data_IF_261839245852
#
_entry.id   IF_261839245852
#
_cell.length_a   1.000
_cell.length_b   1.000
_cell.length_c   1.000
_cell.angle_alpha   90.00
_cell.angle_beta   90.00
_cell.angle_gamma   90.00
#
_symmetry.space_group_name_H-M   'P 1'
#
loop_
_entity.id
_entity.type
_entity.pdbx_description
1 polymer ?
#
# COMPACT_ATOMS: atom_id res chain seq x y z
N UNK A 1 37.65 -4.70 -3.21
CA UNK A 1 36.14 -4.97 -3.23
C UNK A 1 35.77 -3.63 -2.25
N UNK A 2 35.28 -2.76 -3.23
CA UNK A 2 34.81 -1.74 -2.51
C UNK A 2 33.12 -1.84 -2.21
N UNK A 3 33.09 -1.46 -0.88
CA UNK A 3 31.20 -2.32 -0.71
C UNK A 3 30.51 -1.65 -1.68
N UNK A 4 29.58 -1.94 -1.83
CA UNK A 4 28.64 -1.88 -2.72
C UNK A 4 27.47 -0.95 -1.27
N UNK A 5 27.72 0.23 -0.67
CA UNK A 5 27.37 0.91 0.51
C UNK A 5 26.00 2.12 -0.52
N UNK A 6 26.19 1.74 -1.50
CA UNK A 6 24.57 1.70 -2.08
C UNK A 6 23.27 0.91 -1.74
N UNK A 7 22.88 0.86 -0.49
CA UNK A 7 21.79 0.06 -0.07
C UNK A 7 21.18 1.41 -0.14
N UNK A 8 19.91 1.35 -1.33
CA UNK A 8 19.14 2.68 -2.05
C UNK A 8 18.18 2.72 -0.90
N UNK A 9 18.42 3.57 0.57
CA UNK A 9 17.52 4.04 1.00
C UNK A 9 16.15 5.02 0.20
N UNK A 10 15.59 4.01 -0.84
CA UNK A 10 14.82 5.08 -1.52
C UNK A 10 13.53 5.55 -1.25
N UNK A 11 13.16 4.84 0.33
CA UNK A 11 12.14 4.96 1.07
C UNK A 11 12.45 6.25 1.95
N UNK A 12 12.13 7.07 1.74
CA UNK A 12 12.41 8.71 2.66
C UNK A 12 11.45 9.35 3.29
N UNK A 13 10.62 8.78 3.01
CA UNK A 13 8.86 9.19 3.45
C UNK A 13 8.08 8.56 3.73
N UNK A 14 7.67 8.20 4.65
CA UNK A 14 6.64 7.42 4.83
C UNK A 14 5.35 8.39 6.03
N UNK A 15 4.02 7.90 5.10
CA UNK A 15 2.74 8.60 5.59
C UNK A 15 2.38 7.52 6.47
N UNK A 16 1.08 7.48 7.33
CA UNK A 16 1.05 6.85 8.32
C UNK A 16 -0.19 7.06 8.72
N UNK A 17 -1.54 6.33 8.45
CA UNK A 17 -2.60 6.49 8.96
C UNK A 17 -3.07 6.34 10.58
N UNK A 18 -3.06 6.57 11.42
CA UNK A 18 -3.11 6.20 13.01
C UNK A 18 -4.75 6.09 13.00
N UNK A 19 -5.59 4.92 13.10
CA UNK A 19 -6.83 4.85 13.87
C UNK A 19 -7.02 4.83 15.15
N UNK A 20 -7.54 5.59 15.98
CA UNK A 20 -8.07 5.57 17.08
C UNK A 20 -9.72 4.99 16.88
N UNK A 21 -9.80 4.13 17.61
CA UNK A 21 -11.28 3.62 17.98
C UNK A 21 -11.17 3.27 19.53
N UNK A 22 -12.50 4.46 19.76
CA UNK A 22 -13.10 4.16 21.28
C UNK A 22 -13.73 2.57 21.29
N UNK A 23 -13.49 1.94 22.81
CA UNK A 23 -14.28 0.47 22.69
C UNK A 23 -15.87 0.82 22.68
N UNK A 24 -16.22 1.59 23.82
CA UNK A 24 -17.64 1.92 24.23
C UNK A 24 -18.57 2.21 23.03
N UNK A 25 -17.74 3.07 21.96
CA UNK A 25 -18.17 3.38 20.37
C UNK A 25 -18.44 2.18 19.79
N UNK A 26 -18.10 1.12 19.63
CA UNK A 26 -17.94 0.34 18.75
C UNK A 26 -16.48 0.43 17.10
N UNK A 27 -17.85 0.20 16.66
CA UNK A 27 -17.62 0.75 14.77
C UNK A 27 -18.41 1.83 14.63
N UNK A 28 -18.64 2.34 15.79
CA UNK A 28 -19.83 3.66 15.31
C UNK A 28 -19.21 4.60 14.81
N UNK A 29 -17.53 5.20 15.15
CA UNK A 29 -16.98 6.07 14.88
C UNK A 29 -15.06 6.05 14.86
N UNK A 30 -14.86 6.63 13.74
CA UNK A 30 -13.53 6.30 13.59
C UNK A 30 -12.88 7.66 14.10
N UNK A 31 -11.45 7.56 14.67
CA UNK A 31 -10.73 9.06 14.66
C UNK A 31 -9.14 9.11 14.04
N UNK A 32 -9.06 9.48 12.97
CA UNK A 32 -7.67 9.42 11.91
C UNK A 32 -6.86 10.16 12.03
N UNK A 33 -5.78 9.94 12.52
CA UNK A 33 -4.58 11.30 12.42
C UNK A 33 -3.51 10.76 11.28
N UNK A 34 -3.82 11.17 9.74
CA UNK A 34 -2.57 11.33 8.83
C UNK A 34 -0.98 11.67 9.46
N UNK A 35 -0.17 10.64 9.67
CA UNK A 35 1.20 11.73 9.84
C UNK A 35 2.20 11.52 8.83
N UNK A 36 3.27 12.10 8.55
CA UNK A 36 4.34 12.53 7.66
C UNK A 36 5.60 12.12 8.18
N UNK A 37 5.92 11.29 7.96
CA UNK A 37 7.63 10.91 8.38
C UNK A 37 8.86 11.31 7.20
N UNK A 38 9.65 12.40 7.64
CA UNK A 38 10.55 12.63 6.92
C UNK A 38 12.11 13.34 7.85
N UNK A 39 12.78 12.81 7.63
CA UNK A 39 14.50 13.58 7.96
C UNK A 39 14.19 13.88 9.59
N UNK A 40 13.82 12.10 10.30
CA UNK A 40 13.99 11.92 11.46
C UNK A 40 12.91 12.86 12.07
N UNK A 41 12.00 13.67 11.71
CA UNK A 41 10.77 14.38 12.09
C UNK A 41 9.12 13.65 11.55
N UNK A 42 8.76 13.70 12.71
CA UNK A 42 7.20 13.00 12.62
C UNK A 42 6.17 14.29 12.55
N UNK A 43 5.33 14.57 11.89
CA UNK A 43 4.59 16.01 11.28
C UNK A 43 3.34 15.49 11.60
N UNK A 44 2.01 16.01 11.69
CA UNK A 44 0.76 15.60 11.34
C UNK A 44 0.49 16.66 10.19
N UNK A 45 -0.25 15.57 9.25
CA UNK A 45 -1.14 16.38 7.75
C UNK A 45 -2.73 16.80 8.18
N UNK A 46 -3.48 16.03 8.58
CA UNK A 46 -4.57 15.96 8.73
C UNK A 46 -5.31 15.51 9.71
N UNK A 47 -6.04 15.54 10.84
CA UNK A 47 -6.92 15.09 11.87
C UNK A 47 -8.48 14.62 11.33
N UNK A 48 -8.74 13.84 11.12
CA UNK A 48 -9.74 13.43 11.10
C UNK A 48 -11.28 12.78 11.87
N UNK A 49 -12.84 13.31 11.98
CA UNK A 49 -13.32 12.26 12.56
C UNK A 49 -14.15 11.89 11.77
N UNK A 50 -14.44 10.60 11.90
CA UNK A 50 -15.51 10.28 11.06
C UNK A 50 -16.88 9.11 11.67
N UNK A 51 -17.68 9.76 11.45
CA UNK A 51 -18.80 8.91 12.26
C UNK A 51 -19.33 7.70 11.18
N UNK A 52 -19.92 6.83 11.48
CA UNK A 52 -20.03 5.65 10.79
C UNK A 52 -21.43 5.53 9.59
N UNK A 53 -22.10 6.78 10.09
CA UNK A 53 -23.18 7.17 8.94
C UNK A 53 -22.80 8.09 8.00
N UNK A 54 -21.44 8.73 8.60
CA UNK A 54 -20.68 9.98 7.67
C UNK A 54 -20.25 9.60 5.93
N UNK A 55 -19.91 8.19 6.59
CA UNK A 55 -18.90 7.35 5.08
C UNK A 55 -20.03 6.68 4.33
N UNK A 56 -21.25 5.72 4.86
CA UNK A 56 -21.97 5.57 4.12
C UNK A 56 -23.21 6.28 3.83
N UNK A 57 -23.74 7.12 4.06
CA UNK A 57 -24.62 7.79 3.54
C UNK A 57 -24.29 9.48 2.60
N UNK A 58 -22.95 9.89 2.67
CA UNK A 58 -22.05 11.38 2.28
C UNK A 58 -20.72 10.46 1.71
N UNK A 59 -20.96 11.58 -0.05
CA UNK A 59 -20.47 11.39 -0.69
C UNK A 59 -18.47 12.13 -0.13
N UNK A 60 -18.78 12.93 0.70
CA UNK A 60 -17.85 13.67 1.16
C UNK A 60 -17.77 14.15 2.63
N UNK A 61 -17.39 13.46 3.75
CA UNK A 61 -17.63 13.44 5.46
C UNK A 61 -16.45 14.38 5.62
N UNK A 62 -16.98 14.98 6.75
CA UNK A 62 -16.22 16.20 6.45
C UNK A 62 -14.62 16.07 7.20
N UNK A 63 -13.63 16.37 6.30
CA UNK A 63 -12.47 16.27 7.04
C UNK A 63 -11.38 16.54 7.89
N UNK A 64 -12.08 17.47 8.93
CA UNK A 64 -11.71 18.22 9.92
C UNK A 64 -11.05 19.52 9.09
N UNK A 65 -10.42 20.65 9.83
CA UNK A 65 -9.64 21.73 9.57
C UNK A 65 -8.52 21.52 9.26
N UNK A 66 -7.77 22.32 8.62
CA UNK A 66 -6.36 22.03 8.32
C UNK A 66 -5.52 22.12 9.52
N UNK A 67 -4.73 21.22 9.35
CA UNK A 67 -3.93 21.02 10.71
C UNK A 67 -3.30 22.15 11.33
N UNK A 68 -2.40 22.97 10.25
CA UNK A 68 -2.02 24.26 10.66
C UNK A 68 -2.97 25.41 11.27
N UNK A 69 -4.12 25.48 11.38
CA UNK A 69 -5.14 26.12 11.28
C UNK A 69 -5.18 25.87 12.73
N UNK A 70 -5.42 24.56 13.22
CA UNK A 70 -5.54 24.77 14.67
C UNK A 70 -5.12 25.58 15.51
N UNK A 71 -5.64 25.71 16.72
CA UNK A 71 -4.92 26.67 17.94
C UNK A 71 -3.71 26.37 18.29
N UNK A 72 -2.39 26.56 18.88
CA UNK A 72 -1.28 26.19 19.09
C UNK A 72 -1.25 24.78 20.39
N UNK A 73 -2.02 24.71 21.52
CA UNK A 73 -2.23 24.35 22.68
C UNK A 73 -2.76 22.48 21.99
N UNK A 74 -3.90 22.41 21.45
CA UNK A 74 -4.60 21.73 20.55
C UNK A 74 -4.01 20.82 19.51
N UNK A 75 -2.81 21.35 18.19
CA UNK A 75 -2.20 20.66 17.94
C UNK A 75 -0.71 20.06 18.86
N UNK A 76 -0.54 20.68 20.32
CA UNK A 76 0.48 19.86 20.60
C UNK A 76 -0.39 19.00 21.96
N UNK A 77 -1.41 19.00 21.76
CA UNK A 77 -2.28 17.88 22.74
C UNK A 77 -2.41 16.59 21.43
N UNK A 78 -2.62 17.19 20.31
CA UNK A 78 -2.38 15.76 19.38
C UNK A 78 -1.08 14.90 19.14
N UNK A 79 0.11 15.82 19.58
CA UNK A 79 1.68 15.30 19.50
C UNK A 79 1.62 14.38 20.78
N UNK A 80 0.83 15.35 21.55
CA UNK A 80 1.50 14.18 23.20
C UNK A 80 0.00 12.71 23.18
N UNK A 81 -0.17 12.90 22.54
CA UNK A 81 -1.97 12.20 22.32
C UNK A 81 -1.07 11.08 21.53
N UNK A 82 -0.35 10.73 20.57
CA UNK A 82 0.64 10.27 19.54
C UNK A 82 1.49 9.63 20.52
N UNK A 83 2.39 10.31 21.21
CA UNK A 83 3.65 10.22 21.51
C UNK A 83 3.01 9.49 23.30
N UNK A 84 1.90 9.73 23.90
CA UNK A 84 1.47 8.74 24.93
C UNK A 84 0.85 6.97 24.40
N UNK A 85 1.05 7.07 23.17
CA UNK A 85 0.86 5.35 22.62
C UNK A 85 1.76 5.03 21.77
N UNK A 86 2.89 5.67 22.30
CA UNK A 86 4.49 5.25 21.83
C UNK A 86 4.14 5.05 20.04
N UNK A 87 3.74 6.06 19.63
CA UNK A 87 3.36 6.39 18.26
C UNK A 87 4.37 8.20 18.41
N UNK A 88 5.95 7.75 17.88
CA UNK A 88 6.79 8.87 17.80
C UNK A 88 7.71 8.70 16.32
N UNK A 89 9.04 9.31 16.40
CA UNK A 89 10.03 9.18 15.04
C UNK A 89 10.43 7.65 15.35
N UNK A 90 10.58 7.40 16.51
CA UNK A 90 11.44 5.86 16.42
C UNK A 90 10.63 4.83 15.99
N UNK A 91 8.87 4.76 16.11
CA UNK A 91 7.99 4.00 15.37
C UNK A 91 8.37 3.99 14.22
N UNK A 92 7.97 5.29 13.52
CA UNK A 92 8.33 5.40 12.31
C UNK A 92 9.83 5.20 11.77
N UNK A 93 10.53 5.03 11.92
CA UNK A 93 12.19 4.56 12.02
C UNK A 93 12.12 3.22 11.52
N UNK A 94 11.49 2.28 12.63
CA UNK A 94 11.23 0.79 12.83
C UNK A 94 10.30 0.56 11.18
N UNK A 95 9.08 1.32 11.12
CA UNK A 95 8.40 1.65 10.42
C UNK A 95 8.96 1.03 8.99
N UNK A 96 9.61 2.38 8.71
CA UNK A 96 10.32 2.83 7.25
C UNK A 96 11.35 1.60 7.52
N UNK A 97 12.10 1.52 8.17
CA UNK A 97 13.09 0.14 7.84
C UNK A 97 12.48 -1.33 7.46
N UNK A 98 11.29 -1.85 8.11
CA UNK A 98 10.23 -2.97 7.93
C UNK A 98 9.95 -2.78 6.69
N UNK A 99 9.29 -1.22 6.38
CA UNK A 99 8.78 -1.35 4.56
C UNK A 99 9.57 -1.58 3.52
N UNK A 100 11.26 -1.19 3.62
CA UNK A 100 12.15 -1.24 2.34
C UNK A 100 12.49 -2.59 2.66
N UNK A 101 12.48 -3.24 3.84
CA UNK A 101 12.45 -4.71 3.30
C UNK A 101 11.61 -5.52 2.80
N UNK A 102 10.61 -5.19 3.05
CA UNK A 102 9.19 -5.93 2.22
C UNK A 102 8.70 -5.58 0.97
N UNK A 103 9.23 -3.77 0.63
CA UNK A 103 9.24 -3.71 -0.62
C UNK A 103 10.29 -4.96 -1.42
N UNK A 104 11.22 -4.73 -1.19
CA UNK A 104 12.44 -5.18 -2.17
C UNK A 104 11.87 -7.07 -2.13
N UNK A 105 11.19 -7.60 -0.99
CA UNK A 105 10.65 -9.05 -1.23
C UNK A 105 9.73 -8.85 -2.19
N UNK A 106 8.76 -8.22 -1.71
CA UNK A 106 7.29 -8.03 -2.82
C UNK A 106 7.39 -7.84 -4.24
N UNK A 107 8.56 -6.72 -4.31
CA UNK A 107 9.26 -6.74 -5.90
C UNK A 107 9.50 -7.93 -6.58
N UNK A 108 10.40 -8.48 -5.73
CA UNK A 108 11.34 -10.00 -6.26
C UNK A 108 10.16 -11.03 -6.46
N UNK A 109 8.91 -11.10 -5.60
CA UNK A 109 8.26 -11.83 -5.90
C UNK A 109 7.06 -11.31 -7.27
N UNK A 110 6.59 -10.28 -7.00
CA UNK A 110 6.15 -9.59 -8.36
C UNK A 110 6.71 -9.72 -9.79
N UNK A 111 8.33 -9.60 -9.89
CA UNK A 111 8.99 -10.25 -11.36
C UNK A 111 9.30 -11.49 -11.63
N UNK A 112 9.17 -12.34 -10.61
CA UNK A 112 8.91 -13.79 -10.01
C UNK A 112 7.81 -14.14 -10.86
N UNK A 113 6.54 -13.35 -10.62
CA UNK A 113 5.12 -13.82 -10.82
C UNK A 113 5.31 -13.40 -12.57
N UNK A 114 5.16 -12.38 -12.92
CA UNK A 114 5.43 -11.55 -13.88
C UNK A 114 6.32 -12.90 -14.80
N UNK A 115 7.08 -12.92 -14.80
CA UNK A 115 8.21 -14.29 -15.60
C UNK A 115 7.05 -15.69 -15.63
N UNK A 116 6.73 -16.26 -14.71
CA UNK A 116 6.08 -17.34 -14.73
C UNK A 116 4.69 -16.91 -15.68
N UNK A 117 4.14 -15.98 -15.47
CA UNK A 117 2.64 -15.56 -16.51
C UNK A 117 3.33 -15.87 -17.63
N UNK A 118 4.69 -15.13 -18.51
CA UNK A 118 4.79 -14.87 -19.80
C UNK A 118 5.44 -16.47 -20.13
N UNK A 119 5.90 -17.10 -19.46
CA UNK A 119 6.35 -18.41 -19.85
C UNK A 119 5.08 -19.37 -19.94
N UNK A 120 3.85 -19.02 -19.16
CA UNK A 120 2.69 -20.19 -18.86
C UNK A 120 2.37 -19.78 -20.52
N UNK A 121 1.75 -18.16 -21.13
CA UNK A 121 1.46 -18.08 -22.21
C UNK A 121 2.26 -18.25 -23.52
N UNK A 122 3.44 -18.66 -23.16
CA UNK A 122 4.32 -19.02 -24.07
C UNK A 122 4.37 -20.51 -24.58
N UNK A 123 3.98 -21.05 -24.01
CA UNK A 123 3.19 -22.64 -24.19
C UNK A 123 2.63 -23.11 -24.89
N UNK A 124 1.20 -22.16 -25.70
CA UNK A 124 0.19 -22.06 -25.86
C UNK A 124 -0.11 -22.28 -27.13
N UNK A 125 1.48 -22.02 -28.18
CA UNK A 125 1.65 -22.26 -29.86
C UNK A 125 2.51 -22.92 -30.05
N UNK A 126 1.66 -24.48 -30.32
CA UNK A 126 2.64 -24.94 -31.40
C UNK A 126 1.58 -25.84 -31.61
N UNK A 127 0.18 -26.07 -33.27
CA UNK A 127 -0.21 -26.96 -33.96
C UNK A 127 0.66 -27.93 -34.19
N UNK A 128 0.55 -28.55 -33.62
CA UNK A 128 1.22 -30.16 -33.97
C UNK A 128 0.77 -30.77 -35.63
N UNK A 129 2.18 -30.46 -36.57
CA UNK A 129 1.60 -30.72 -37.82
C UNK A 129 1.86 -32.20 -38.15
N UNK A 130 1.03 -32.94 -37.52
CA UNK A 130 0.56 -34.11 -38.19
C UNK A 130 -0.81 -34.25 -38.26
N UNK A 131 -1.35 -34.30 -39.25
CA UNK A 131 -1.24 -36.06 -40.73
C UNK A 131 -1.69 -35.34 -41.93
N UNK A 132 -0.47 -35.49 -42.81
CA UNK A 132 0.18 -35.50 -44.05
C UNK A 132 0.08 -37.20 -44.72
N UNK A 133 -0.88 -38.18 -44.24
CA UNK A 133 -0.81 -39.22 -45.23
C UNK A 133 -2.27 -39.79 -45.57
N UNK A 134 -2.71 -40.09 -46.91
CA UNK A 134 -3.61 -41.48 -46.77
C UNK A 134 -5.25 -40.65 -46.67
N UNK A 135 -5.34 -40.27 -48.15
CA UNK A 135 -6.01 -41.38 -48.93
C UNK A 135 -6.75 -40.44 -50.42
N UNK A 136 -5.82 -40.36 -51.52
CA UNK A 136 -6.50 -40.54 -52.87
C UNK A 136 -7.21 -42.13 -52.60
N UNK A 137 -8.68 -42.14 -52.80
CA UNK A 137 -9.46 -42.77 -53.69
C UNK A 137 -10.77 -42.09 -53.83
N UNK A 138 -10.86 -41.42 -55.00
CA UNK A 138 -12.51 -41.70 -56.29
C UNK A 138 -13.41 -41.59 -55.72
N UNK A 139 -14.30 -40.80 -55.76
CA UNK A 139 -15.81 -40.91 -56.23
C UNK A 139 -16.12 -39.67 -57.37
N UNK A 140 -15.71 -39.92 -59.04
CA UNK A 140 -16.70 -39.38 -59.85
C UNK A 140 -18.06 -39.82 -59.95
N UNK A 141 -18.72 -39.36 -60.28
CA UNK A 141 -20.29 -39.77 -60.45
C UNK A 141 -21.14 -40.02 -59.33
N UNK A 142 -22.59 -39.28 -59.56
CA UNK A 142 -23.46 -38.88 -60.37
C UNK A 142 -24.03 -37.58 -59.96
#
# INVERSE_FOLDING_TARGET
MEDNEYELNIIQHLKMNIEFRKVSLGDKARFQIFCHYMTESLSIEEVVYLEKSAYVEKDYPYSGPFFPDLNPQMQQHFYYLLKSRGIDARLADLALDHLSSKYQEEYLSWVRNIRRFLKKKGQVREPSKEHQHDHIITKKLS
#
